data_IF_418634583174
#
_entry.id   IF_418634583174
#
_cell.length_a   1.000
_cell.length_b   1.000
_cell.length_c   1.000
_cell.angle_alpha   90.00
_cell.angle_beta   90.00
_cell.angle_gamma   90.00
#
_symmetry.space_group_name_H-M   'P 1'
#
loop_
_entity.id
_entity.type
_entity.pdbx_description
1 polymer ?
#
# COMPACT_ATOMS: atom_id res chain seq x y z
N UNK A 1 -55.68 49.92 -36.86
CA UNK A 1 -54.66 50.26 -36.06
C UNK A 1 -53.50 49.05 -35.28
N UNK A 2 -52.64 49.82 -35.07
CA UNK A 2 -51.37 49.01 -34.44
C UNK A 2 -50.86 48.01 -34.75
N UNK A 3 -49.76 47.51 -35.51
CA UNK A 3 -48.80 46.91 -35.49
C UNK A 3 -47.67 47.40 -34.72
N UNK A 4 -47.45 46.70 -33.54
CA UNK A 4 -46.29 46.90 -32.46
C UNK A 4 -45.27 46.03 -32.83
N UNK A 5 -44.03 46.61 -33.50
CA UNK A 5 -42.79 46.38 -33.47
C UNK A 5 -41.97 46.20 -32.34
N UNK A 6 -41.61 45.24 -32.05
CA UNK A 6 -40.91 45.52 -30.87
C UNK A 6 -39.47 44.22 -31.52
N UNK A 7 -38.43 45.26 -31.38
CA UNK A 7 -36.98 44.89 -31.73
C UNK A 7 -36.36 44.02 -31.08
N UNK A 8 -35.63 43.10 -31.12
CA UNK A 8 -34.26 42.55 -30.62
C UNK A 8 -32.92 42.83 -30.51
N UNK A 9 -32.22 42.63 -29.42
CA UNK A 9 -30.89 43.38 -29.53
C UNK A 9 -30.10 42.33 -29.75
N UNK A 10 -29.01 42.88 -30.65
CA UNK A 10 -28.12 41.99 -30.98
C UNK A 10 -27.01 41.50 -30.11
N UNK A 11 -26.87 40.61 -29.35
CA UNK A 11 -25.56 40.62 -28.78
C UNK A 11 -23.86 40.41 -29.77
N UNK A 12 -23.03 41.53 -29.18
CA UNK A 12 -22.00 41.62 -29.85
C UNK A 12 -20.82 40.03 -29.76
N UNK A 13 -20.79 39.30 -30.59
CA UNK A 13 -19.85 38.29 -30.49
C UNK A 13 -18.01 39.24 -30.50
N UNK A 14 -17.45 39.14 -29.21
CA UNK A 14 -15.80 39.38 -29.25
C UNK A 14 -15.34 38.72 -30.07
N UNK A 15 -14.49 38.70 -30.30
CA UNK A 15 -13.22 38.19 -30.87
C UNK A 15 -12.28 38.53 -30.09
N UNK A 16 -11.31 37.52 -29.69
CA UNK A 16 -10.54 37.37 -28.48
C UNK A 16 -9.28 36.95 -29.61
N UNK A 17 -8.17 37.94 -29.96
CA UNK A 17 -6.76 37.78 -31.01
C UNK A 17 -6.27 36.16 -30.83
N UNK A 18 -5.42 35.74 -31.25
CA UNK A 18 -4.90 34.57 -31.24
C UNK A 18 -2.93 35.29 -31.15
N UNK A 19 -2.41 35.00 -30.33
CA UNK A 19 -0.97 35.53 -30.46
C UNK A 19 -0.55 34.22 -30.36
N UNK A 20 0.67 34.35 -30.94
CA UNK A 20 1.45 32.94 -31.47
C UNK A 20 2.34 32.72 -30.48
N UNK A 21 2.16 31.47 -29.56
CA UNK A 21 3.13 31.29 -28.96
C UNK A 21 4.40 30.80 -29.81
N UNK A 22 5.83 31.38 -28.99
CA UNK A 22 6.84 31.39 -29.80
C UNK A 22 7.25 29.46 -29.24
N UNK A 23 7.62 28.53 -30.01
CA UNK A 23 8.35 27.07 -29.90
C UNK A 23 9.98 27.46 -29.42
N UNK A 24 10.47 27.31 -27.82
CA UNK A 24 11.71 27.19 -27.53
C UNK A 24 11.67 25.56 -27.46
N UNK A 25 13.18 25.43 -28.39
CA UNK A 25 13.47 24.12 -28.40
C UNK A 25 14.03 24.23 -26.85
N UNK A 26 13.99 22.85 -26.50
CA UNK A 26 14.99 22.49 -25.53
C UNK A 26 16.00 21.41 -26.20
N UNK A 27 17.25 22.07 -26.14
CA UNK A 27 18.59 21.45 -25.92
C UNK A 27 18.78 20.20 -25.46
N UNK A 28 18.92 19.30 -25.18
CA UNK A 28 19.14 17.98 -24.76
C UNK A 28 20.78 18.11 -24.55
N UNK A 29 21.52 18.64 -23.38
CA UNK A 29 22.67 18.51 -23.12
C UNK A 29 22.89 17.00 -22.31
N UNK A 30 24.20 16.63 -22.41
CA UNK A 30 24.26 15.37 -21.36
C UNK A 30 25.34 16.24 -20.29
N UNK A 31 24.76 15.46 -19.23
CA UNK A 31 25.32 15.83 -17.63
C UNK A 31 26.53 14.84 -17.48
N UNK A 32 27.52 14.59 -17.89
CA UNK A 32 28.78 14.50 -17.13
C UNK A 32 29.25 14.43 -15.90
N UNK A 33 28.68 13.85 -15.23
CA UNK A 33 29.38 14.30 -13.63
C UNK A 33 30.29 12.77 -14.04
N UNK A 34 31.54 12.88 -13.87
CA UNK A 34 32.56 12.15 -13.27
C UNK A 34 33.13 12.49 -12.17
N UNK A 35 32.33 11.69 -10.72
CA UNK A 35 33.36 11.72 -9.55
C UNK A 35 34.44 10.45 -9.84
N UNK A 36 35.49 11.02 -9.45
CA UNK A 36 36.90 10.36 -9.20
C UNK A 36 37.04 10.10 -7.89
N UNK A 37 36.71 8.97 -7.50
CA UNK A 37 37.71 8.57 -5.57
C UNK A 37 38.87 8.01 -5.97
N UNK A 38 39.62 8.81 -5.13
CA UNK A 38 40.89 8.45 -4.99
C UNK A 38 41.17 7.23 -4.90
N UNK A 39 41.87 6.10 -5.50
CA UNK A 39 42.17 4.27 -5.12
C UNK A 39 43.65 4.84 -4.08
N UNK A 40 43.35 4.05 -2.87
CA UNK A 40 44.44 3.66 -1.83
C UNK A 40 45.31 2.43 -2.34
N UNK A 41 46.73 2.62 -2.61
CA UNK A 41 47.95 1.59 -3.37
C UNK A 41 47.62 0.48 -2.23
N UNK A 42 47.39 -0.57 -2.49
CA UNK A 42 48.00 -2.02 -2.32
C UNK A 42 49.38 -2.27 -2.10
N UNK A 43 50.06 -2.61 -1.40
CA UNK A 43 51.24 -3.19 -1.43
C UNK A 43 51.37 -4.83 -1.09
N UNK A 44 52.60 -5.54 -2.02
CA UNK A 44 52.57 -6.58 -2.40
C UNK A 44 53.06 -8.07 -1.12
N UNK A 45 52.95 -9.65 -1.48
CA UNK A 45 52.97 -10.36 -1.54
C UNK A 45 53.29 -11.16 -0.37
N UNK A 46 52.96 -12.67 0.11
CA UNK A 46 54.18 -13.80 -0.08
C UNK A 46 53.01 -15.03 -0.24
N UNK A 47 53.76 -15.91 -0.89
CA UNK A 47 53.28 -17.59 -1.40
C UNK A 47 53.38 -18.04 -0.19
N UNK A 48 52.34 -19.25 -0.52
CA UNK A 48 52.38 -20.69 0.42
C UNK A 48 51.63 -21.73 0.00
N UNK A 49 51.33 -22.71 -0.52
CA UNK A 49 50.79 -23.70 -0.54
C UNK A 49 51.59 -25.20 -0.27
N UNK A 50 51.19 -26.78 0.06
CA UNK A 50 49.56 -26.99 -0.10
C UNK A 50 49.31 -27.83 1.57
N UNK A 51 48.39 -28.31 1.65
CA UNK A 51 48.28 -29.43 2.85
C UNK A 51 46.41 -29.97 3.57
N UNK A 52 46.66 -31.20 3.40
CA UNK A 52 45.11 -31.73 3.20
C UNK A 52 44.51 -31.82 4.53
N UNK A 53 42.82 -32.05 4.59
CA UNK A 53 42.30 -32.96 5.25
C UNK A 53 41.91 -33.01 6.99
N UNK A 54 40.50 -32.76 7.00
CA UNK A 54 40.05 -33.33 8.79
C UNK A 54 38.66 -32.93 9.00
N UNK A 55 37.76 -33.99 8.51
CA UNK A 55 36.17 -34.53 8.72
C UNK A 55 36.02 -34.88 10.44
N UNK A 56 35.46 -34.11 10.83
CA UNK A 56 34.62 -34.99 12.07
C UNK A 56 33.93 -34.06 12.66
N UNK A 57 32.63 -34.80 11.67
CA UNK A 57 31.41 -34.56 12.78
C UNK A 57 30.61 -35.33 14.10
N UNK A 58 30.04 -34.38 14.86
CA UNK A 58 29.24 -35.43 16.23
C UNK A 58 28.38 -35.08 16.02
N UNK A 59 27.60 -36.05 15.44
CA UNK A 59 25.57 -36.49 15.49
C UNK A 59 25.24 -36.88 16.63
N UNK A 60 25.10 -35.91 17.63
CA UNK A 60 23.82 -36.31 18.98
C UNK A 60 22.60 -35.78 18.84
N UNK A 61 21.71 -36.85 19.21
CA UNK A 61 20.21 -36.98 18.98
C UNK A 61 19.73 -35.29 19.17
N UNK A 62 18.92 -34.56 18.65
CA UNK A 62 18.64 -33.06 18.89
C UNK A 62 17.05 -33.59 19.09
N UNK A 63 16.44 -33.92 20.42
CA UNK A 63 15.00 -34.10 20.77
C UNK A 63 14.08 -32.62 20.32
N UNK A 64 13.29 -32.47 19.41
CA UNK A 64 12.17 -31.31 19.30
C UNK A 64 11.05 -31.33 20.18
N UNK A 65 11.23 -31.00 21.36
CA UNK A 65 10.15 -30.58 21.87
C UNK A 65 10.05 -29.27 22.04
N UNK A 66 9.28 -29.00 20.63
CA UNK A 66 9.08 -27.55 20.19
C UNK A 66 7.67 -27.41 20.92
N UNK A 67 7.37 -26.32 22.02
CA UNK A 67 6.56 -25.30 21.82
C UNK A 67 6.04 -24.92 20.70
N UNK A 68 4.54 -24.97 20.41
CA UNK A 68 3.80 -24.42 19.28
C UNK A 68 4.63 -23.22 19.19
N UNK A 69 5.82 -22.91 18.10
CA UNK A 69 6.43 -21.41 18.28
C UNK A 69 5.57 -20.43 17.79
N UNK A 70 4.98 -19.25 18.10
CA UNK A 70 4.56 -18.20 17.55
C UNK A 70 4.73 -17.72 15.91
N UNK A 71 4.00 -18.19 15.25
CA UNK A 71 4.64 -18.15 13.79
C UNK A 71 5.14 -16.55 13.68
N UNK A 72 6.50 -16.88 13.05
CA UNK A 72 7.11 -15.62 13.06
C UNK A 72 7.01 -14.49 11.83
N UNK A 73 7.17 -13.38 11.34
CA UNK A 73 7.14 -12.73 10.28
C UNK A 73 7.98 -13.36 9.39
N UNK A 74 8.05 -13.69 8.09
CA UNK A 74 8.72 -14.13 7.27
C UNK A 74 9.12 -13.78 5.59
N UNK A 75 9.91 -13.37 4.60
CA UNK A 75 9.09 -13.08 3.36
C UNK A 75 8.92 -14.21 2.66
N UNK A 76 7.69 -13.12 2.05
CA UNK A 76 6.46 -14.07 1.35
C UNK A 76 7.28 -13.96 -0.25
N UNK A 77 7.86 -13.40 -0.97
CA UNK A 77 8.59 -13.01 -2.00
C UNK A 77 9.22 -11.58 -2.34
N UNK A 78 10.15 -11.48 -2.90
CA UNK A 78 10.79 -10.13 -2.93
C UNK A 78 10.30 -9.67 -4.77
N UNK A 79 10.03 -8.57 -4.85
CA UNK A 79 9.62 -7.67 -6.07
C UNK A 79 10.60 -7.75 -7.15
N UNK A 80 10.79 -8.62 -8.14
CA UNK A 80 12.15 -8.13 -9.10
C UNK A 80 12.05 -7.40 -10.00
N UNK A 81 10.68 -6.90 -10.56
CA UNK A 81 10.61 -6.03 -11.84
C UNK A 81 11.19 -4.32 -11.22
N UNK A 82 11.88 -4.39 -12.01
CA UNK A 82 13.06 -3.08 -11.73
C UNK A 82 11.87 -1.66 -12.24
N UNK A 83 10.66 -2.04 -13.03
CA UNK A 83 9.61 -1.07 -13.37
C UNK A 83 8.61 -0.56 -11.41
N UNK A 84 8.82 -1.48 -10.96
CA UNK A 84 8.07 -1.38 -9.68
C UNK A 84 9.44 -0.62 -8.63
N UNK A 85 9.13 0.67 -8.17
CA UNK A 85 10.30 1.54 -7.60
C UNK A 85 9.38 2.47 -6.44
N UNK A 86 7.84 2.70 -6.28
CA UNK A 86 7.16 3.05 -5.42
C UNK A 86 6.24 2.29 -5.06
N UNK A 87 5.69 1.33 -4.70
CA UNK A 87 4.79 0.34 -4.13
C UNK A 87 4.32 0.78 -3.09
N UNK A 88 3.13 1.28 -3.23
CA UNK A 88 2.33 2.27 -2.66
C UNK A 88 0.93 1.44 -1.76
N UNK A 89 0.70 0.75 -2.42
CA UNK A 89 -0.49 -0.24 -2.35
C UNK A 89 -0.34 -1.67 -2.61
N UNK A 90 -1.07 -2.58 -1.87
CA UNK A 90 -1.21 -4.22 -2.04
C UNK A 90 -2.58 -4.67 -2.17
N UNK A 91 -3.07 -5.63 -2.84
CA UNK A 91 -4.20 -6.03 -2.97
C UNK A 91 -4.28 -7.80 -3.36
N UNK A 92 -4.52 -8.33 -2.55
CA UNK A 92 -4.59 -10.06 -3.12
C UNK A 92 -5.87 -10.25 -3.73
N UNK A 93 -5.14 -10.94 -5.09
CA UNK A 93 -6.53 -11.44 -5.83
C UNK A 93 -7.66 -12.47 -5.65
N UNK A 94 -8.20 -12.35 -6.23
CA UNK A 94 -10.01 -13.20 -5.71
C UNK A 94 -9.70 -14.05 -6.65
N UNK A 95 -9.23 -13.94 -8.49
CA UNK A 95 -9.87 -14.71 -9.53
C UNK A 95 -8.08 -15.33 -9.25
N UNK A 96 -7.44 -15.15 -8.95
CA UNK A 96 -5.82 -15.78 -8.98
C UNK A 96 -5.23 -15.88 -7.73
N UNK A 97 -5.04 -17.64 -7.04
CA UNK A 97 -4.31 -17.71 -5.64
C UNK A 97 -3.14 -17.33 -6.00
N UNK A 98 -2.27 -17.03 -4.57
CA UNK A 98 -0.82 -16.43 -4.81
C UNK A 98 -0.49 -15.39 -5.79
N UNK A 99 -1.59 -14.53 -6.45
CA UNK A 99 -1.30 -13.66 -7.00
C UNK A 99 -1.49 -12.25 -6.02
N UNK A 100 -0.66 -11.25 -6.30
CA UNK A 100 -0.70 -9.67 -5.62
C UNK A 100 -0.58 -8.94 -6.15
N UNK A 101 -1.56 -7.58 -6.44
CA UNK A 101 -1.76 -6.54 -7.35
C UNK A 101 -0.79 -5.45 -6.69
N UNK A 102 0.04 -4.68 -7.08
CA UNK A 102 -0.08 -3.31 -6.89
C UNK A 102 0.51 -2.34 -7.84
N UNK A 103 0.92 -1.00 -7.54
CA UNK A 103 1.13 -0.10 -8.45
C UNK A 103 2.07 1.46 -8.30
N UNK A 104 2.66 1.70 -8.89
CA UNK A 104 4.08 2.78 -8.57
C UNK A 104 3.03 4.12 -8.15
N UNK A 105 3.21 4.70 -7.18
CA UNK A 105 2.82 6.03 -6.67
C UNK A 105 1.96 7.00 -7.52
N UNK A 106 3.43 7.83 -7.94
CA UNK A 106 2.82 8.92 -8.95
C UNK A 106 4.26 9.19 -10.66
N UNK A 107 3.42 10.47 -11.01
CA UNK A 107 4.71 10.51 -12.13
C UNK A 107 4.69 9.17 -13.12
N UNK A 108 4.00 8.01 -13.34
CA UNK A 108 4.06 7.18 -14.50
C UNK A 108 2.86 6.78 -15.19
N UNK A 109 2.87 5.55 -15.75
CA UNK A 109 1.88 5.45 -16.68
C UNK A 109 0.61 4.78 -15.38
N UNK A 110 -0.31 5.01 -16.19
CA UNK A 110 -1.45 4.16 -15.15
C UNK A 110 -1.64 2.99 -15.28
N UNK A 111 -0.44 1.96 -14.66
CA UNK A 111 -0.53 0.48 -14.61
C UNK A 111 -0.91 -0.15 -13.21
N UNK A 112 -1.26 -1.38 -13.38
CA UNK A 112 -1.18 -2.25 -11.81
C UNK A 112 -0.38 -3.50 -12.54
N UNK A 113 0.66 -3.55 -11.44
CA UNK A 113 0.96 -5.04 -12.14
C UNK A 113 0.88 -6.04 -11.17
N UNK A 114 0.33 -6.88 -12.00
CA UNK A 114 -0.39 -8.34 -10.96
C UNK A 114 1.24 -9.24 -10.64
N UNK A 115 1.55 -9.75 -9.46
CA UNK A 115 3.15 -10.04 -9.05
C UNK A 115 2.44 -11.68 -8.57
N UNK A 116 3.43 -12.38 -8.92
CA UNK A 116 3.07 -13.82 -8.26
C UNK A 116 3.34 -14.16 -7.32
N UNK A 117 3.89 -15.35 -6.62
CA UNK A 117 4.35 -15.82 -5.50
C UNK A 117 5.94 -16.05 -5.52
N UNK A 118 6.48 -16.30 -6.73
CA UNK A 118 7.78 -15.97 -6.84
C UNK A 118 8.51 -14.44 -7.15
N UNK A 119 7.41 -13.43 -7.09
CA UNK A 119 7.71 -12.15 -6.56
C UNK A 119 8.29 -11.68 -8.75
N UNK A 120 7.34 -12.08 -9.59
CA UNK A 120 7.44 -11.92 -10.95
C UNK A 120 6.51 -11.60 -11.07
N UNK A 121 6.37 -10.52 -12.16
CA UNK A 121 5.75 -9.97 -12.68
C UNK A 121 4.60 -11.00 -13.64
N UNK A 122 3.26 -11.10 -13.45
CA UNK A 122 2.55 -11.85 -14.26
C UNK A 122 1.81 -11.44 -15.47
N UNK A 123 1.05 -10.16 -15.31
CA UNK A 123 0.70 -9.17 -15.83
C UNK A 123 1.03 -7.72 -15.60
N UNK A 124 0.63 -6.68 -16.63
CA UNK A 124 0.94 -5.37 -16.29
C UNK A 124 -0.50 -4.82 -17.19
N UNK A 125 -1.56 -4.34 -16.51
CA UNK A 125 -2.61 -4.38 -16.79
C UNK A 125 -3.00 -2.41 -16.78
N UNK A 126 -2.88 -2.11 -18.05
CA UNK A 126 -2.82 -0.71 -18.22
C UNK A 126 -4.04 0.02 -18.11
N UNK A 127 -4.68 1.18 -17.17
CA UNK A 127 -5.67 1.67 -17.43
C UNK A 127 -5.83 2.89 -18.07
N UNK A 128 -6.72 2.41 -19.41
CA UNK A 128 -7.66 3.42 -20.59
C UNK A 128 -7.80 4.61 -19.78
N UNK A 129 -8.23 5.68 -20.49
CA UNK A 129 -8.89 6.73 -19.54
C UNK A 129 -8.17 7.55 -17.71
N UNK A 130 -7.19 6.97 -17.34
CA UNK A 130 -6.83 7.11 -16.17
C UNK A 130 -5.59 7.69 -16.55
N UNK A 131 -5.34 8.12 -15.22
CA UNK A 131 -3.58 9.31 -15.11
C UNK A 131 -3.18 8.73 -13.47
N UNK A 132 -2.18 8.45 -13.81
CA UNK A 132 -1.29 8.37 -12.39
C UNK A 132 -0.92 10.05 -11.97
N UNK A 133 -1.35 10.41 -11.46
CA UNK A 133 -1.27 11.71 -10.74
C UNK A 133 -0.65 11.48 -9.13
N UNK A 134 -0.96 10.74 -8.61
CA UNK A 134 -0.80 10.50 -7.14
C UNK A 134 -1.47 9.25 -7.02
N UNK A 135 -1.57 7.96 -7.20
CA UNK A 135 -2.14 6.79 -6.80
C UNK A 135 -1.34 6.69 -5.12
N UNK A 136 -2.15 5.95 -4.34
CA UNK A 136 -1.90 6.16 -3.01
C UNK A 136 -2.45 4.49 -2.19
N UNK A 137 -3.47 4.14 -3.41
CA UNK A 137 -4.35 2.94 -2.91
C UNK A 137 -4.80 2.20 -3.69
N UNK A 138 -4.85 0.47 -3.32
CA UNK A 138 -5.20 -0.11 -4.35
C UNK A 138 -6.43 -1.26 -3.22
N UNK A 139 -7.18 -2.01 -3.92
CA UNK A 139 -8.00 -2.80 -3.21
C UNK A 139 -9.31 -3.53 -4.09
N UNK A 140 -9.28 -5.25 -3.49
CA UNK A 140 -10.16 -5.72 -3.88
C UNK A 140 -11.96 -5.34 -3.73
N UNK A 141 -12.37 -5.70 -4.79
CA UNK A 141 -13.96 -5.17 -4.76
C UNK A 141 -15.14 -5.98 -5.50
N UNK A 142 -16.22 -5.80 -5.25
CA UNK A 142 -16.94 -6.40 -7.11
C UNK A 142 -17.24 -4.96 -7.92
N UNK A 143 -17.43 -5.33 -9.26
CA UNK A 143 -18.13 -4.62 -10.37
C UNK A 143 -19.91 -4.84 -10.20
N UNK A 144 -20.48 -4.33 -11.32
CA UNK A 144 -21.70 -3.72 -10.44
C UNK A 144 -22.12 -5.10 -11.27
N UNK A 145 -21.79 -6.35 -11.88
CA UNK A 145 -21.93 -7.75 -11.89
C UNK A 145 -22.23 -8.34 -10.94
N UNK A 146 -21.43 -7.65 -9.79
CA UNK A 146 -21.23 -8.88 -8.95
C UNK A 146 -19.49 -9.30 -9.06
N UNK A 147 -18.66 -9.31 -9.86
CA UNK A 147 -17.85 -9.99 -10.56
C UNK A 147 -16.69 -9.56 -9.92
N UNK A 148 -15.45 -10.06 -9.12
CA UNK A 148 -14.17 -9.38 -8.74
C UNK A 148 -13.48 -8.18 -9.59
N UNK A 149 -13.14 -6.92 -8.87
CA UNK A 149 -13.25 -6.02 -9.60
C UNK A 149 -11.98 -5.52 -8.79
N UNK A 150 -10.71 -4.61 -9.66
CA UNK A 150 -9.80 -4.17 -8.61
C UNK A 150 -9.57 -2.51 -8.31
N UNK A 151 -9.94 -1.81 -7.61
CA UNK A 151 -9.82 -0.61 -7.83
C UNK A 151 -8.68 0.28 -7.27
N UNK A 152 -8.22 1.57 -7.50
CA UNK A 152 -7.14 1.93 -7.34
C UNK A 152 -7.39 3.77 -7.40
N UNK A 153 -6.66 4.23 -6.78
CA UNK A 153 -7.09 5.50 -5.83
C UNK A 153 -5.89 6.82 -6.48
N UNK A 154 -6.67 7.64 -7.34
CA UNK A 154 -5.73 8.57 -7.28
C UNK A 154 -6.23 9.76 -5.87
N UNK A 155 -5.62 9.72 -5.29
CA UNK A 155 -5.88 10.05 -3.88
C UNK A 155 -4.99 10.68 -3.24
N UNK A 156 -3.67 11.65 -3.31
CA UNK A 156 -2.80 11.79 -2.97
C UNK A 156 -2.86 12.97 -3.09
N UNK A 157 -2.35 13.78 -1.95
CA UNK A 157 -2.46 15.36 -1.85
C UNK A 157 -1.21 15.91 -1.13
N UNK A 158 -0.12 15.83 -1.88
CA UNK A 158 0.88 16.40 -0.51
C UNK A 158 1.13 18.01 -0.78
N UNK A 159 -0.15 18.63 -1.58
CA UNK A 159 -0.41 19.80 -1.32
C UNK A 159 -1.12 20.50 -0.03
N UNK A 160 -1.54 19.44 0.26
CA UNK A 160 -2.61 19.43 1.99
C UNK A 160 -3.74 20.14 1.42
N UNK A 161 -4.43 19.68 0.02
CA UNK A 161 -5.38 20.02 -0.67
C UNK A 161 -6.23 20.89 -1.25
N UNK A 162 -4.54 20.75 -2.74
CA UNK A 162 -4.66 21.73 -3.92
C UNK A 162 -5.87 21.34 -4.67
N UNK A 163 -6.06 19.88 -5.06
CA UNK A 163 -7.00 19.53 -5.44
C UNK A 163 -8.80 19.22 -5.12
N UNK A 164 -9.02 19.52 -6.19
CA UNK A 164 -10.66 19.91 -6.09
C UNK A 164 -11.79 18.70 -5.24
N UNK A 165 -10.61 17.61 -6.44
CA UNK A 165 -11.55 16.26 -6.43
C UNK A 165 -10.35 15.21 -5.70
N UNK A 166 -10.50 13.86 -5.86
CA UNK A 166 -9.93 12.79 -6.28
C UNK A 166 -10.65 11.90 -6.86
N UNK A 167 -9.86 10.68 -7.58
CA UNK A 167 -10.25 9.90 -8.15
C UNK A 167 -9.92 8.40 -8.01
N UNK A 168 -10.96 7.63 -8.29
CA UNK A 168 -11.21 6.38 -8.13
C UNK A 168 -11.57 5.98 -9.09
N UNK A 169 -10.70 4.67 -9.85
CA UNK A 169 -10.90 4.32 -10.87
C UNK A 169 -11.13 2.41 -10.77
N UNK A 170 -11.99 2.08 -10.99
CA UNK A 170 -12.73 0.84 -11.30
C UNK A 170 -12.50 -0.27 -12.54
N UNK A 171 -11.50 -1.58 -12.50
CA UNK A 171 -11.59 -2.37 -13.48
C UNK A 171 -12.30 -3.78 -12.90
N UNK A 172 -12.72 -4.47 -13.79
CA UNK A 172 -13.01 -6.21 -13.59
C UNK A 172 -11.32 -6.53 -13.48
N UNK A 173 -11.75 -7.91 -12.47
CA UNK A 173 -10.71 -8.59 -12.71
C UNK A 173 -10.66 -9.55 -13.83
N UNK A 174 -9.45 -9.14 -14.36
CA UNK A 174 -9.06 -10.07 -15.46
C UNK A 174 -9.26 -11.48 -14.80
N UNK A 175 -9.95 -12.65 -15.81
CA UNK A 175 -10.27 -13.93 -15.98
C UNK A 175 -8.42 -14.70 -16.67
N UNK A 176 -7.80 -14.12 -16.98
CA UNK A 176 -6.64 -14.60 -17.46
C UNK A 176 -5.84 -13.07 -17.19
N UNK A 177 -4.28 -13.51 -16.65
CA UNK A 177 -3.07 -12.70 -16.51
C UNK A 177 -2.80 -12.41 -17.54
N UNK A 178 -2.59 -11.52 -18.69
CA UNK A 178 -1.15 -11.42 -20.01
C UNK A 178 -1.55 -9.91 -19.75
N UNK A 179 -0.60 -8.95 -20.16
CA UNK A 179 -0.55 -7.60 -20.42
C UNK A 179 -1.47 -7.15 -21.15
N UNK A 180 -1.98 -6.11 -20.92
CA UNK A 180 -3.21 -6.03 -21.69
C UNK A 180 -3.99 -4.39 -21.18
N UNK A 181 -4.31 -3.70 -22.24
CA UNK A 181 -4.72 -1.95 -21.95
C UNK A 181 -6.58 -2.63 -21.29
N UNK A 182 -6.88 -1.76 -20.44
CA UNK A 182 -8.60 -2.39 -19.95
C UNK A 182 -9.04 -0.69 -19.69
N UNK A 183 -10.11 -0.24 -20.43
CA UNK A 183 -11.03 0.56 -19.59
C UNK A 183 -11.31 0.33 -18.15
N UNK A 184 -10.84 1.87 -17.76
CA UNK A 184 -11.36 1.62 -16.18
C UNK A 184 -13.02 2.70 -16.28
N UNK A 185 -13.09 2.14 -15.44
CA UNK A 185 -14.54 3.13 -14.47
C UNK A 185 -13.91 4.09 -13.41
N UNK A 186 -14.22 5.49 -14.15
CA UNK A 186 -13.53 6.33 -12.89
C UNK A 186 -14.87 7.04 -12.11
N UNK A 187 -14.57 7.22 -11.27
CA UNK A 187 -15.55 7.89 -10.01
C UNK A 187 -14.83 8.98 -9.53
N UNK A 188 -15.57 10.52 -9.46
CA UNK A 188 -14.82 11.53 -8.96
C UNK A 188 -15.59 11.38 -7.03
N UNK A 189 -14.62 11.92 -6.30
CA UNK A 189 -15.25 12.37 -4.97
C UNK A 189 -14.18 13.52 -4.59
N UNK A 190 -15.18 13.89 -3.42
CA UNK A 190 -15.29 15.17 -2.50
C UNK A 190 -15.31 14.47 -1.07
N UNK A 191 -14.47 15.47 -0.60
CA UNK A 191 -14.65 15.11 1.17
C UNK A 191 -15.69 16.55 1.67
N UNK A 192 -16.78 15.89 2.06
CA UNK A 192 -17.62 16.86 3.33
C UNK A 192 -17.17 17.99 3.64
N UNK A 193 -15.74 17.95 4.11
CA UNK A 193 -14.97 19.01 4.97
C UNK A 193 -14.02 19.51 4.32
N UNK A 194 -13.77 19.51 2.88
CA UNK A 194 -12.65 19.84 2.25
C UNK A 194 -11.67 19.09 1.70
N UNK A 195 -10.56 19.66 0.53
CA UNK A 195 -9.57 18.48 0.52
C UNK A 195 -8.46 18.03 0.94
N UNK A 196 -8.22 17.01 0.81
CA UNK A 196 -7.12 16.31 2.05
C UNK A 196 -6.14 15.68 1.29
N UNK A 197 -4.88 15.52 1.92
CA UNK A 197 -3.94 13.93 1.65
C UNK A 197 -4.59 12.62 2.31
N UNK A 198 -5.07 11.75 1.50
CA UNK A 198 -4.76 10.17 1.98
C UNK A 198 -4.44 8.95 0.82
N UNK A 199 -3.90 7.91 1.78
CA UNK A 199 -3.67 6.95 1.34
C UNK A 199 -3.63 5.83 1.60
N UNK A 200 -4.98 5.44 2.26
CA UNK A 200 -5.67 4.27 2.08
C UNK A 200 -7.12 4.40 1.55
N UNK A 201 -7.44 3.43 0.96
CA UNK A 201 -8.72 2.86 0.28
C UNK A 201 -8.66 1.54 0.78
N UNK A 202 -10.03 1.17 1.33
CA UNK A 202 -10.54 -0.05 1.75
C UNK A 202 -12.04 -0.25 1.46
N UNK A 203 -11.96 -1.62 0.81
CA UNK A 203 -13.27 -2.23 0.62
C UNK A 203 -14.22 -3.12 1.59
N UNK A 204 -15.42 -2.45 1.99
CA UNK A 204 -15.95 -4.01 3.11
C UNK A 204 -16.09 -4.79 1.68
N UNK A 205 -16.07 -6.72 2.06
CA UNK A 205 -16.35 -7.39 1.36
C UNK A 205 -17.57 -7.49 1.54
N UNK A 206 -18.25 -7.47 2.77
CA UNK A 206 -19.45 -7.74 2.64
C UNK A 206 -20.84 -6.74 1.88
N UNK A 207 -20.57 -5.45 1.92
CA UNK A 207 -21.27 -4.53 0.83
C UNK A 207 -20.80 -4.01 -0.08
N UNK A 208 -19.47 -4.19 -0.35
CA UNK A 208 -18.97 -3.64 -1.45
C UNK A 208 -18.64 -1.70 -0.72
N UNK A 209 -18.58 -1.17 0.03
CA UNK A 209 -18.79 -0.04 0.64
C UNK A 209 -17.09 0.46 0.61
N UNK A 210 -16.72 1.72 -0.08
CA UNK A 210 -15.89 2.38 0.04
C UNK A 210 -15.16 3.41 1.35
N UNK A 211 -13.93 3.00 1.70
CA UNK A 211 -13.76 4.08 3.13
C UNK A 211 -12.34 4.43 2.29
N UNK A 212 -12.21 5.45 2.97
CA UNK A 212 -10.66 6.13 2.84
C UNK A 212 -9.99 6.69 3.85
N UNK A 213 -8.90 6.45 4.76
CA UNK A 213 -8.03 7.35 5.61
C UNK A 213 -7.26 8.06 5.05
N UNK A 214 -7.40 9.70 5.57
CA UNK A 214 -6.10 10.30 5.43
C UNK A 214 -4.67 10.09 6.28
N UNK A 215 -3.82 10.58 5.27
CA UNK A 215 -2.25 11.12 5.86
C UNK A 215 -1.94 11.63 7.16
N UNK A 216 -2.77 12.03 7.58
CA UNK A 216 -2.11 13.93 8.10
C UNK A 216 -1.95 13.35 9.74
N UNK A 217 -1.08 13.90 10.35
CA UNK A 217 -1.13 13.59 11.87
C UNK A 217 -2.24 13.54 12.88
N UNK A 218 -2.98 14.57 12.28
CA UNK A 218 -5.08 14.07 12.64
C UNK A 218 -5.49 13.30 11.78
N UNK A 219 -5.43 12.15 11.36
CA UNK A 219 -6.18 11.21 10.66
C UNK A 219 -7.49 11.02 10.92
N UNK A 220 -7.91 10.84 10.18
CA UNK A 220 -9.72 10.78 9.76
C UNK A 220 -9.77 9.92 8.60
N UNK A 221 -11.08 8.50 8.96
CA UNK A 221 -11.83 7.57 8.53
C UNK A 221 -12.60 8.34 7.77
N UNK A 222 -13.54 8.09 6.67
CA UNK A 222 -14.31 8.58 5.70
C UNK A 222 -15.07 7.60 4.87
N UNK A 223 -16.25 7.59 4.61
CA UNK A 223 -17.15 6.65 3.93
C UNK A 223 -17.39 7.05 2.89
N UNK A 224 -17.42 6.51 1.65
CA UNK A 224 -17.91 6.83 0.13
C UNK A 224 -20.00 6.36 0.26
N UNK A 225 -20.62 6.72 -0.59
CA UNK A 225 -22.02 6.84 -0.45
C UNK A 225 -22.36 4.80 -1.24
N UNK A 226 -22.99 4.42 -0.23
CA UNK A 226 -23.53 3.10 -0.46
C UNK A 226 -23.15 2.50 -2.18
N UNK A 227 -23.94 3.11 -3.33
CA UNK A 227 -23.97 3.28 -4.50
C UNK A 227 -22.73 4.25 -5.24
N UNK A 228 -22.03 4.26 -6.37
CA UNK A 228 -21.12 4.91 -6.19
C UNK A 228 -21.69 5.21 -7.86
N UNK A 229 -21.46 6.93 -8.01
CA UNK A 229 -22.13 7.66 -9.73
C UNK A 229 -21.09 8.17 -10.39
N UNK A 230 -20.79 7.69 -11.84
CA UNK A 230 -19.79 8.43 -12.35
C UNK A 230 -20.58 9.38 -13.01
N UNK A 231 -21.35 10.06 -12.92
CA UNK A 231 -21.94 11.37 -12.81
C UNK A 231 -21.87 12.49 -11.63
N UNK A 232 -21.58 13.50 -11.77
CA UNK A 232 -21.11 14.42 -11.02
C UNK A 232 -19.80 13.92 -9.75
N UNK A 233 -20.14 13.83 -8.51
CA UNK A 233 -18.84 13.90 -7.49
C UNK A 233 -19.70 13.22 -6.08
N UNK A 234 -19.34 11.88 -5.42
CA UNK A 234 -19.45 11.23 -5.00
C UNK A 234 -18.88 11.57 -3.49
N UNK A 235 -19.69 12.00 -2.09
CA UNK A 235 -19.34 12.64 -1.34
C UNK A 235 -18.55 11.60 -0.14
N UNK A 236 -17.56 11.42 -0.03
CA UNK A 236 -16.54 11.57 1.45
C UNK A 236 -17.13 11.41 2.60
N UNK A 237 -17.85 11.07 3.55
CA UNK A 237 -18.39 11.93 4.99
C UNK A 237 -17.38 11.45 6.24
N UNK A 238 -17.10 11.73 6.73
CA UNK A 238 -16.13 11.78 8.07
C UNK A 238 -16.90 10.98 8.63
N UNK A 239 -16.34 9.44 9.32
CA UNK A 239 -16.88 8.53 10.40
C UNK A 239 -16.24 8.36 11.68
N UNK A 240 -14.67 9.11 11.76
CA UNK A 240 -13.96 8.93 12.76
C UNK A 240 -12.55 9.19 13.15
N UNK A 241 -11.76 9.03 13.73
CA UNK A 241 -10.34 9.47 13.50
C UNK A 241 -9.82 8.04 12.88
N UNK A 242 -8.46 7.91 12.50
CA UNK A 242 -7.67 7.21 11.80
C UNK A 242 -6.23 7.71 12.30
N UNK A 243 -5.80 6.39 12.58
CA UNK A 243 -4.26 6.35 13.09
C UNK A 243 -3.35 7.51 12.53
N UNK A 244 -2.46 8.12 12.86
CA UNK A 244 -1.89 9.08 12.41
C UNK A 244 -0.34 8.66 11.04
N UNK A 245 -0.61 9.65 10.45
CA UNK A 245 0.46 8.69 9.20
C UNK A 245 -0.10 7.67 8.71
N UNK A 246 -1.02 7.45 8.07
CA UNK A 246 -1.79 5.87 8.13
C UNK A 246 -1.54 5.98 6.52
N UNK A 247 -0.62 4.70 5.83
CA UNK A 247 -0.03 4.56 4.72
C UNK A 247 -0.36 3.65 3.66
N UNK A 248 -1.23 2.92 4.45
CA UNK A 248 -2.00 1.78 3.76
C UNK A 248 -3.37 1.11 4.80
N UNK A 249 -4.77 0.65 3.87
CA UNK A 249 -5.04 -0.46 4.79
C UNK A 249 -5.98 -1.06 4.01
N UNK A 250 -6.32 -2.03 4.28
CA UNK A 250 -7.19 -3.59 3.91
C UNK A 250 -8.57 -3.51 4.86
N UNK A 251 -9.89 -4.25 4.14
CA UNK A 251 -10.33 -5.43 5.06
C UNK A 251 -9.88 -6.77 5.23
N UNK A 252 -10.34 -7.22 6.48
CA UNK A 252 -10.41 -8.49 6.59
C UNK A 252 -11.02 -9.80 5.37
N UNK A 253 -11.01 -10.78 5.13
CA UNK A 253 -11.54 -11.30 4.04
C UNK A 253 -13.12 -11.55 4.26
N UNK A 254 -13.45 -11.94 5.92
CA UNK A 254 -14.62 -12.03 6.08
C UNK A 254 -15.53 -10.55 6.38
N UNK A 255 -14.69 -9.40 6.28
CA UNK A 255 -15.33 -8.27 6.93
C UNK A 255 -15.77 -7.82 8.01
N UNK A 256 -15.36 -8.54 8.81
CA UNK A 256 -15.44 -8.69 10.61
C UNK A 256 -14.84 -7.48 10.95
N UNK A 257 -13.74 -6.58 10.33
CA UNK A 257 -12.46 -6.06 10.55
C UNK A 257 -11.63 -5.81 9.43
N UNK A 258 -10.59 -4.77 9.97
CA UNK A 258 -9.68 -4.16 8.81
C UNK A 258 -8.89 -3.13 9.46
N UNK A 259 -7.37 -3.59 8.88
CA UNK A 259 -6.40 -3.10 9.59
C UNK A 259 -6.08 -1.44 8.52
N UNK A 260 -5.27 -0.76 9.15
CA UNK A 260 -4.50 0.56 8.61
C UNK A 260 -3.04 0.29 9.24
N UNK A 261 -2.57 0.61 8.21
CA UNK A 261 -0.84 0.59 8.27
C UNK A 261 -0.26 1.83 8.55
N UNK A 262 0.27 2.50 9.16
CA UNK A 262 1.29 3.21 9.46
C UNK A 262 2.46 2.87 9.01
N UNK A 263 3.95 4.23 9.61
CA UNK A 263 5.30 3.76 9.29
C UNK A 263 6.03 3.38 10.47
N UNK A 264 5.42 3.16 11.63
CA UNK A 264 5.37 2.21 12.83
C UNK A 264 4.61 1.00 12.98
N UNK A 265 3.85 0.33 12.58
CA UNK A 265 3.08 -0.43 12.94
C UNK A 265 1.48 -0.47 12.16
N UNK A 266 1.15 -1.40 12.34
CA UNK A 266 -0.49 -1.27 12.38
C UNK A 266 -1.53 -1.32 13.16
N UNK A 267 -2.94 -1.06 12.94
CA UNK A 267 -3.89 -0.75 13.89
C UNK A 267 -4.99 -1.56 13.51
N UNK A 268 -5.28 -2.72 13.87
CA UNK A 268 -6.15 -3.59 13.51
C UNK A 268 -8.04 -3.28 14.21
N UNK A 269 -8.54 -2.97 13.74
CA UNK A 269 -10.16 -2.55 13.76
C UNK A 269 -11.07 -3.54 13.57
N UNK A 270 -12.26 -3.31 14.79
CA UNK A 270 -13.57 -4.85 14.42
C UNK A 270 -13.76 -3.68 13.48
N UNK A 271 -14.78 -4.11 12.66
CA UNK A 271 -15.96 -3.52 11.89
C UNK A 271 -17.31 -3.65 12.42
N UNK A 272 -18.22 -2.70 12.71
CA UNK A 272 -19.46 -2.81 13.30
C UNK A 272 -20.52 -2.93 12.57
N UNK A 273 -21.69 -3.98 12.71
CA UNK A 273 -22.73 -4.14 11.41
C UNK A 273 -23.22 -2.76 10.93
N UNK A 274 -23.11 -1.77 11.91
CA UNK A 274 -23.76 -0.76 11.17
C UNK A 274 -22.85 -0.26 10.00
N UNK A 275 -21.88 -0.22 9.98
CA UNK A 275 -20.14 -0.13 9.08
C UNK A 275 -19.67 0.98 9.63
N UNK A 276 -19.71 1.09 11.17
CA UNK A 276 -18.57 2.10 11.83
C UNK A 276 -17.69 1.79 12.32
N UNK A 277 -16.15 2.76 12.65
CA UNK A 277 -15.07 1.58 13.40
C UNK A 277 -15.64 1.09 14.58
N UNK A 278 -15.29 0.02 15.63
CA UNK A 278 -15.40 -0.50 16.56
C UNK A 278 -13.67 -0.01 17.42
N UNK A 279 -13.67 -1.14 18.32
CA UNK A 279 -12.70 -1.34 19.28
C UNK A 279 -11.15 -1.44 18.35
N UNK A 280 -10.19 -1.27 18.66
CA UNK A 280 -8.96 -1.60 17.51
C UNK A 280 -7.59 -1.57 18.79
N UNK A 281 -6.96 -1.96 18.02
CA UNK A 281 -5.16 -2.41 18.70
C UNK A 281 -4.44 -2.21 17.80
N UNK A 282 -3.19 -1.75 18.31
CA UNK A 282 -1.96 -1.85 17.68
C UNK A 282 -1.37 -3.08 17.59
N UNK A 283 -0.68 -3.69 16.12
CA UNK A 283 0.45 -5.03 16.03
C UNK A 283 1.51 -4.18 15.62
N UNK A 284 2.85 -5.33 15.72
CA UNK A 284 3.81 -4.72 15.67
C UNK A 284 4.26 -5.36 14.17
N UNK A 285 4.97 -4.27 13.10
CA UNK A 285 5.21 -4.81 12.17
C UNK A 285 6.51 -4.96 11.99
N UNK A 286 7.53 -5.70 11.33
CA UNK A 286 8.63 -5.78 10.76
C UNK A 286 9.34 -4.70 10.21
N UNK A 287 10.39 -4.32 10.93
CA UNK A 287 10.86 -2.81 10.05
C UNK A 287 11.26 -2.82 8.65
N UNK A 288 10.65 -1.91 7.91
CA UNK A 288 11.06 -1.67 6.47
C UNK A 288 11.57 -0.06 6.54
N UNK A 289 12.18 -0.66 5.13
CA UNK A 289 12.78 1.19 5.05
C UNK A 289 12.10 2.41 4.61
N UNK A 290 10.64 1.99 3.82
CA UNK A 290 9.56 3.07 3.57
C UNK A 290 8.43 1.91 3.49
N UNK A 291 7.94 1.19 4.51
CA UNK A 291 7.23 0.42 4.48
C UNK A 291 5.61 0.79 3.76
N UNK A 292 4.86 1.12 2.80
CA UNK A 292 3.45 1.74 2.68
C UNK A 292 2.62 0.70 2.84
N UNK A 293 2.74 -0.52 1.71
CA UNK A 293 1.49 -1.20 1.69
C UNK A 293 0.92 -2.57 2.97
N UNK A 294 -0.39 -2.80 2.27
CA UNK A 294 -0.87 -4.19 3.63
C UNK A 294 -2.07 -4.16 2.80
N UNK A 295 -2.14 -5.74 2.79
CA UNK A 295 -3.30 -6.66 2.73
C UNK A 295 -3.29 -7.75 3.41
N UNK A 296 -4.70 -8.21 3.82
CA UNK A 296 -4.82 -9.60 4.10
C UNK A 296 -4.59 -11.11 3.10
N UNK A 297 -3.76 -11.88 3.27
CA UNK A 297 -4.16 -13.11 2.42
C UNK A 297 -5.30 -13.90 2.73
N UNK A 298 -5.79 -14.41 1.34
CA UNK A 298 -7.27 -14.54 0.64
C UNK A 298 -7.56 -15.80 2.10
N UNK A 299 -7.06 -16.01 3.00
CA UNK A 299 -7.65 -17.19 4.13
C UNK A 299 -8.03 -16.22 5.19
N UNK A 300 -7.09 -14.91 5.60
CA UNK A 300 -7.12 -13.97 6.54
C UNK A 300 -6.41 -14.11 7.45
N UNK A 301 -5.50 -15.29 7.28
CA UNK A 301 -4.34 -15.96 8.76
C UNK A 301 -3.18 -14.97 9.02
N UNK A 302 -2.69 -13.77 7.71
CA UNK A 302 -1.82 -13.58 7.90
C UNK A 302 -2.12 -11.73 6.88
N UNK A 303 -1.18 -11.55 7.02
CA UNK A 303 -0.70 -9.84 6.77
C UNK A 303 0.37 -10.06 5.42
N UNK A 304 0.49 -9.14 4.55
CA UNK A 304 1.42 -9.41 3.45
C UNK A 304 1.33 -7.59 3.77
N UNK A 305 2.49 -7.40 3.85
CA UNK A 305 3.33 -5.91 4.12
C UNK A 305 4.18 -5.53 2.78
N UNK A 306 4.32 -4.71 2.86
CA UNK A 306 5.27 -3.98 1.41
C UNK A 306 6.15 -2.68 1.82
N UNK A 307 7.02 -2.51 1.38
CA UNK A 307 7.84 -1.06 1.35
C UNK A 307 8.44 -0.48 0.13
N UNK A 308 8.57 0.61 -0.03
CA UNK A 308 8.90 1.55 -1.40
C UNK A 308 10.09 1.03 -1.58
N UNK A 309 10.91 1.14 -2.68
CA UNK A 309 12.33 1.12 -3.63
C UNK A 309 12.06 -0.36 -4.63
N UNK A 310 13.14 -0.44 -5.03
CA UNK A 310 13.44 -1.00 -5.96
C UNK A 310 13.89 -2.43 -5.06
N UNK A 311 13.50 -3.85 -5.96
CA UNK A 311 13.45 -5.10 -5.23
C UNK A 311 13.55 -4.95 -3.98
N UNK A 312 12.29 -4.80 -3.49
CA UNK A 312 11.71 -4.53 -1.97
C UNK A 312 11.28 -6.27 -1.58
N UNK A 313 11.08 -6.79 -0.37
CA UNK A 313 10.79 -8.08 -0.08
C UNK A 313 9.13 -7.71 0.29
N UNK A 314 8.36 -8.43 -0.03
CA UNK A 314 6.93 -8.48 0.65
C UNK A 314 7.00 -9.19 1.96
N UNK A 315 6.52 -8.97 2.79
CA UNK A 315 7.10 -10.10 4.40
C UNK A 315 5.31 -10.44 4.05
N UNK A 316 5.25 -11.76 5.05
CA UNK A 316 4.16 -12.59 5.35
C UNK A 316 4.01 -12.27 6.67
N UNK A 317 2.88 -11.57 7.56
CA UNK A 317 2.95 -11.65 9.23
C UNK A 317 1.97 -12.46 9.15
N UNK A 318 1.83 -13.17 10.53
CA UNK A 318 1.29 -13.86 10.81
C UNK A 318 0.10 -13.10 11.91
N UNK A 319 -1.33 -13.38 11.41
CA UNK A 319 -2.32 -13.11 12.28
C UNK A 319 -2.10 -14.16 13.14
N UNK A 320 -2.96 -13.89 14.93
CA UNK A 320 -2.86 -14.70 16.03
C UNK A 320 -4.40 -14.59 16.83
N UNK A 321 -4.64 -15.15 17.42
CA UNK A 321 -5.90 -15.20 18.21
C UNK A 321 -7.10 -14.51 17.36
N UNK A 322 -7.41 -13.31 17.89
CA UNK A 322 -8.99 -12.63 17.53
C UNK A 322 -8.36 -11.87 16.16
N UNK A 323 -7.65 -11.91 15.81
CA UNK A 323 -6.88 -11.06 14.69
C UNK A 323 -6.88 -11.81 13.73
N UNK A 324 -6.87 -13.54 13.57
CA UNK A 324 -6.74 -14.13 12.42
C UNK A 324 -8.11 -14.47 12.36
N UNK A 325 -8.44 -14.32 10.87
CA UNK A 325 -9.91 -14.64 10.33
C UNK A 325 -9.94 -16.01 9.82
N UNK A 326 -10.55 -17.17 10.42
CA UNK A 326 -10.87 -18.27 9.81
C UNK A 326 -10.03 -19.25 10.94
N UNK A 327 -10.94 -19.68 11.84
CA UNK A 327 -10.13 -21.00 12.23
C UNK A 327 -10.37 -22.27 11.44
N UNK A 328 -9.42 -22.75 10.73
CA UNK A 328 -9.00 -23.67 10.21
C UNK A 328 -7.69 -24.59 10.94
N UNK A 329 -7.27 -25.14 12.12
CA UNK A 329 -6.05 -25.24 12.14
C UNK A 329 -5.08 -25.80 11.24
N UNK A 330 -4.14 -25.97 11.05
CA UNK A 330 -3.18 -26.45 10.07
C UNK A 330 -3.40 -27.62 9.72
N UNK A 331 -3.52 -28.26 8.25
CA UNK A 331 -3.84 -30.08 8.39
C UNK A 331 -2.98 -30.93 8.96
N UNK A 332 -3.56 -31.99 9.57
CA UNK A 332 -2.91 -32.65 10.53
C UNK A 332 -1.49 -33.57 9.80
N UNK A 333 -0.92 -33.51 11.11
CA UNK A 333 0.48 -34.06 9.92
C UNK A 333 -0.13 -35.60 10.12
N UNK A 334 0.34 -36.70 9.07
CA UNK A 334 0.05 -37.66 8.90
C UNK A 334 1.01 -38.92 9.69
N UNK A 335 1.63 -38.29 10.66
CA UNK A 335 2.84 -39.14 11.94
C UNK A 335 1.87 -38.39 13.39
N UNK A 336 0.81 -39.23 13.98
CA UNK A 336 1.06 -39.20 15.27
C UNK A 336 -0.04 -39.83 16.08
N UNK A 337 -0.70 -41.09 15.96
CA UNK A 337 -1.53 -41.85 16.73
C UNK A 337 -0.61 -42.16 17.88
N UNK A 338 -0.98 -41.93 18.76
CA UNK A 338 -1.37 -42.23 20.49
C UNK A 338 0.03 -41.72 21.31
N UNK A 339 -0.68 -41.16 22.51
CA UNK A 339 -0.20 -41.49 24.20
C UNK A 339 -0.77 -40.81 24.93
N UNK A 340 -1.49 -41.08 26.13
CA UNK A 340 -1.59 -39.93 27.41
C UNK A 340 -0.87 -39.54 28.17
N UNK A 341 -1.54 -38.23 28.92
CA UNK A 341 -0.90 -37.75 29.47
C UNK A 341 -0.06 -37.59 30.73
N UNK A 342 0.93 -37.41 31.26
CA UNK A 342 1.84 -37.20 32.45
C UNK A 342 1.96 -35.93 32.57
N UNK A 343 2.11 -34.79 33.94
CA UNK A 343 2.13 -35.34 34.81
C UNK A 343 2.53 -33.97 35.44
N UNK A 344 2.06 -32.73 36.39
CA UNK A 344 2.01 -31.90 36.55
C UNK A 344 3.95 -31.97 37.67
N UNK A 345 4.48 -30.87 37.20
CA UNK A 345 5.65 -30.01 38.42
C UNK A 345 5.66 -28.75 38.46
N UNK A 346 5.68 -28.08 39.29
CA UNK A 346 6.19 -26.94 39.78
C UNK A 346 7.32 -26.58 39.50
N UNK A 347 7.80 -25.08 39.26
CA UNK A 347 8.74 -24.47 39.92
C UNK A 347 8.75 -23.05 39.63
N UNK A 348 8.91 -22.14 40.53
CA UNK A 348 8.93 -20.80 40.73
C UNK A 348 11.12 -20.04 40.58
N UNK A 349 11.00 -18.53 40.73
CA UNK A 349 11.96 -18.29 40.72
C UNK A 349 12.71 -17.93 39.79
N UNK A 350 13.50 -16.46 39.32
CA UNK A 350 12.84 -15.42 39.89
C UNK A 350 14.56 -14.74 39.36
N UNK A 351 14.30 -13.42 39.10
CA UNK A 351 15.01 -11.94 38.62
C UNK A 351 16.17 -12.18 37.69
N UNK A 352 16.53 -10.80 37.35
CA UNK A 352 16.14 -9.68 37.27
C UNK A 352 17.09 -9.15 36.28
N UNK A 353 16.31 -8.29 35.40
CA UNK A 353 16.80 -7.05 34.70
C UNK A 353 18.27 -7.11 34.01
N UNK A 354 18.32 -6.45 33.24
CA UNK A 354 19.15 -5.33 32.43
C UNK A 354 18.84 -4.35 31.30
N UNK A 355 19.28 -3.53 31.25
CA UNK A 355 18.60 -2.07 30.01
C UNK A 355 20.27 -2.20 29.17
N UNK A 356 19.25 -1.32 28.21
CA UNK A 356 20.39 -0.90 26.85
C UNK A 356 19.31 -0.26 25.75
N UNK A 357 19.54 0.17 25.05
CA UNK A 357 19.84 1.15 24.06
C UNK A 357 18.77 1.89 23.35
N UNK A 358 17.87 2.81 23.47
CA UNK A 358 17.56 3.84 22.42
C UNK A 358 18.44 4.79 21.94
N UNK A 359 18.75 4.16 20.47
CA UNK A 359 18.45 5.49 19.70
C UNK A 359 18.89 5.27 18.04
N UNK A 360 18.50 6.38 17.36
CA UNK A 360 18.39 6.37 15.43
C UNK A 360 17.69 6.30 14.77
N UNK A 361 17.06 6.61 14.27
CA UNK A 361 16.43 7.22 12.80
C UNK A 361 15.34 8.37 12.91
N UNK A 362 15.57 9.51 13.17
CA UNK A 362 15.34 10.94 12.28
C UNK A 362 15.84 11.64 11.80
N UNK A 363 16.07 11.11 10.52
CA UNK A 363 16.21 12.10 9.01
C UNK A 363 15.66 12.19 7.73
N UNK A 364 14.41 12.10 8.15
CA UNK A 364 13.58 11.76 6.83
C UNK A 364 12.38 13.29 6.78
N UNK A 365 12.14 13.39 7.82
CA UNK A 365 11.03 14.29 8.41
C UNK A 365 11.15 15.55 7.43
N UNK A 366 12.86 16.14 7.35
CA UNK A 366 13.32 17.43 7.13
C UNK A 366 13.53 17.55 5.75
N UNK A 367 13.58 17.06 4.72
CA UNK A 367 13.56 16.95 3.58
C UNK A 367 12.00 17.36 2.44
N UNK A 368 10.90 17.29 2.84
CA UNK A 368 9.89 18.10 2.64
C UNK A 368 9.57 19.38 2.98
N UNK A 369 9.79 19.45 4.35
CA UNK A 369 9.49 20.80 5.06
C UNK A 369 10.21 22.09 4.68
N UNK A 370 11.18 21.90 4.50
CA UNK A 370 12.67 22.44 3.36
C UNK A 370 11.94 22.99 1.93
N UNK A 371 11.42 22.42 1.59
CA UNK A 371 10.76 22.44 0.16
C UNK A 371 9.57 23.95 0.04
N UNK A 372 8.87 23.46 1.49
CA UNK A 372 7.79 24.36 1.32
C UNK A 372 7.84 25.06 1.73
N UNK A 373 9.21 25.57 3.13
CA UNK A 373 9.51 26.80 3.47
C UNK A 373 10.49 27.87 2.15
N UNK A 374 10.90 26.93 1.05
CA UNK A 374 11.68 27.89 0.37
C UNK A 374 10.45 28.55 -0.81
N UNK A 375 9.66 27.70 -0.60
CA UNK A 375 8.42 28.09 -1.93
C UNK A 375 7.39 29.43 -1.39
N UNK A 376 6.97 29.47 -0.12
CA UNK A 376 6.73 30.60 0.41
C UNK A 376 6.57 31.73 0.82
N UNK A 377 8.58 32.20 0.85
CA UNK A 377 9.22 33.29 1.00
C UNK A 377 9.47 33.77 -0.32
N UNK A 378 9.34 32.96 -1.76
CA UNK A 378 9.79 33.65 -2.67
C UNK A 378 8.41 33.82 -3.40
N UNK A 379 7.25 33.83 -2.95
CA UNK A 379 6.40 34.26 -3.32
C UNK A 379 5.46 36.00 -2.58
N UNK A 380 6.63 36.47 -1.58
CA UNK A 380 6.25 37.55 -0.80
C UNK A 380 7.76 38.75 -1.19
N UNK A 381 8.17 38.83 -2.33
CA UNK A 381 9.47 39.56 -2.80
C UNK A 381 9.19 39.93 -4.13
#
# INVERSE_FOLDING_TARGET
>A
MNRVTASVPALAVAACALWPIPATAALSRPFTAASSVPAVPSAPGSSGAPGPSGTSNPSGPSNPSGTPGTARPRVAFKIVDERITESSGLAASTAHPGVVYTHNDSGGTAQIFAIGPDGGVRAVLTLAGARNRDWEAIAMGRDDHGRPAIFVADIGDNLGGAWPFVTIYRITEPTVLRDRTVEATAFRFRYSDGPRNAETMMIDPRTNRLYIASKLMSGALYEAPAKLSTSGYNTLRRIGGAPPIATDGAFAPDGNGFVIRTYFGARVYRMKPDGTPGDSHSIPLPSQEQGESVTYTPDGSSLLVGSEGRAQPVLQVPLTGADAVGGTAPPPDPRGLTSPPAGKDDHDEGHLRHTGGRRVALLLVLGIAGLVGYGLVRRRS
#
